data_IF_105537248367
#
_entry.id   IF_105537248367
#
_cell.length_a   1.000
_cell.length_b   1.000
_cell.length_c   1.000
_cell.angle_alpha   90.00
_cell.angle_beta   90.00
_cell.angle_gamma   90.00
#
_symmetry.space_group_name_H-M   'P 1'
#
loop_
_entity.id
_entity.type
_entity.pdbx_description
1 polymer ?
#
# COMPACT_ATOMS: atom_id res chain seq x y z
N UNK A 1 18.81 26.18 -32.84
CA UNK A 1 17.58 25.85 -33.04
C UNK A 1 17.34 25.25 -32.12
N UNK A 2 16.36 25.24 -31.13
CA UNK A 2 15.70 24.87 -29.73
C UNK A 2 14.93 23.51 -29.87
N UNK A 3 15.79 22.24 -28.86
CA UNK A 3 14.76 21.33 -29.10
C UNK A 3 13.64 21.79 -28.12
N UNK A 4 12.53 21.38 -28.01
CA UNK A 4 11.40 21.33 -27.63
C UNK A 4 10.93 19.83 -26.83
N UNK A 5 11.80 19.56 -25.80
CA UNK A 5 11.69 18.18 -25.13
C UNK A 5 10.31 18.26 -24.61
N UNK A 6 9.47 17.00 -25.15
CA UNK A 6 8.14 17.17 -24.87
C UNK A 6 7.75 17.17 -23.93
N UNK A 7 7.14 18.01 -22.89
CA UNK A 7 6.59 17.53 -21.38
C UNK A 7 5.40 16.36 -21.17
N UNK A 8 5.24 16.11 -21.90
CA UNK A 8 4.91 14.32 -22.10
C UNK A 8 5.42 13.14 -21.91
N UNK A 9 6.88 12.95 -22.18
CA UNK A 9 7.70 12.04 -21.81
C UNK A 9 7.95 12.09 -20.43
N UNK A 10 8.28 13.09 -19.78
CA UNK A 10 8.19 13.60 -18.23
C UNK A 10 7.60 12.42 -17.46
N UNK A 11 6.42 12.85 -17.93
CA UNK A 11 5.40 12.19 -16.91
C UNK A 11 5.21 10.65 -16.65
N UNK A 12 5.77 10.02 -18.33
CA UNK A 12 6.04 8.17 -18.44
C UNK A 12 7.14 8.05 -17.55
N UNK A 13 7.89 8.71 -18.14
CA UNK A 13 9.33 8.19 -17.43
C UNK A 13 9.32 8.46 -15.37
N UNK A 14 8.76 9.47 -14.75
CA UNK A 14 8.89 9.76 -13.88
C UNK A 14 7.70 7.94 -12.88
N UNK A 15 6.15 7.77 -13.68
CA UNK A 15 5.56 6.91 -13.64
C UNK A 15 6.21 5.40 -13.00
N UNK A 16 6.83 5.60 -14.26
CA UNK A 16 7.69 4.15 -14.24
C UNK A 16 8.52 3.94 -13.44
N UNK A 17 9.55 5.27 -13.12
CA UNK A 17 10.62 5.23 -12.28
C UNK A 17 9.76 4.82 -10.42
N UNK A 18 9.00 5.92 -10.57
CA UNK A 18 8.12 5.56 -9.14
C UNK A 18 7.96 3.51 -8.77
N UNK A 19 7.48 2.89 -9.95
CA UNK A 19 7.01 1.55 -9.73
C UNK A 19 8.09 1.32 -9.54
N UNK A 20 9.07 1.09 -9.93
CA UNK A 20 10.74 -0.14 -9.98
C UNK A 20 11.30 0.32 -9.07
N UNK A 21 11.23 1.40 -8.23
CA UNK A 21 12.04 1.91 -6.97
C UNK A 21 11.97 0.53 -5.61
N UNK A 22 12.88 0.01 -5.65
CA UNK A 22 13.60 -1.07 -4.47
C UNK A 22 14.31 -0.58 -4.03
N UNK A 23 14.54 -0.67 -2.41
CA UNK A 23 15.45 -0.56 -1.29
C UNK A 23 15.40 -1.17 0.15
N UNK A 24 16.41 -0.89 0.30
CA UNK A 24 16.56 -1.01 2.19
C UNK A 24 16.32 0.66 2.87
N UNK A 25 14.79 0.68 3.78
CA UNK A 25 14.95 1.55 4.62
C UNK A 25 15.79 1.37 5.87
N UNK A 26 16.46 1.88 6.62
CA UNK A 26 16.85 2.44 7.62
C UNK A 26 16.16 3.51 8.62
N UNK A 27 15.21 2.82 9.66
CA UNK A 27 14.71 3.65 10.77
C UNK A 27 15.49 4.41 11.79
N UNK A 28 15.23 5.86 11.56
CA UNK A 28 16.18 6.21 12.27
C UNK A 28 15.93 6.51 13.96
N UNK A 29 14.15 6.06 14.17
CA UNK A 29 13.31 6.05 15.26
C UNK A 29 13.43 4.43 15.74
N UNK A 30 14.14 3.51 15.55
CA UNK A 30 14.19 2.00 15.92
C UNK A 30 13.14 1.83 16.86
N UNK A 31 13.15 2.82 17.72
CA UNK A 31 12.14 2.24 18.98
C UNK A 31 10.66 2.66 18.59
N UNK A 32 10.15 2.85 17.40
CA UNK A 32 9.07 3.06 16.77
C UNK A 32 8.87 2.21 15.68
N UNK A 33 9.86 1.08 15.58
CA UNK A 33 9.78 0.02 14.19
C UNK A 33 9.44 -1.34 15.01
N UNK A 34 7.85 -2.30 14.52
CA UNK A 34 8.02 -3.31 15.51
C UNK A 34 8.20 -4.22 14.32
N UNK A 35 9.07 -4.99 14.77
CA UNK A 35 10.36 -5.98 13.95
C UNK A 35 11.41 -5.73 13.83
N UNK A 36 11.87 -6.38 13.36
CA UNK A 36 13.18 -6.41 12.92
C UNK A 36 13.85 -4.91 11.89
N UNK A 37 14.26 -4.22 12.86
CA UNK A 37 14.64 -2.25 11.67
C UNK A 37 15.61 -2.65 10.84
N UNK A 38 16.52 -3.73 10.89
CA UNK A 38 17.59 -3.64 9.81
C UNK A 38 17.07 -4.42 8.74
N UNK A 39 16.02 -5.21 8.55
CA UNK A 39 15.22 -5.36 7.35
C UNK A 39 14.02 -5.72 6.57
N UNK A 40 13.59 -3.74 6.95
CA UNK A 40 12.57 -2.88 5.69
C UNK A 40 12.97 -2.66 4.58
N UNK A 41 11.79 -3.01 3.71
CA UNK A 41 12.19 -2.98 2.46
C UNK A 41 11.45 -2.32 1.95
N UNK A 42 11.70 -1.26 1.34
CA UNK A 42 10.19 -0.55 0.30
C UNK A 42 10.33 -1.07 -1.34
N UNK A 43 9.47 -1.43 -1.30
CA UNK A 43 9.01 -2.26 -3.34
C UNK A 43 8.67 -0.57 -4.22
N UNK A 44 7.98 0.18 -3.79
CA UNK A 44 8.12 1.62 -4.49
C UNK A 44 8.77 2.93 -3.68
N UNK A 45 8.21 4.34 -4.51
CA UNK A 45 8.43 5.19 -3.97
C UNK A 45 7.64 5.92 -2.59
N UNK A 46 6.68 5.28 -2.83
CA UNK A 46 5.86 5.79 -2.31
C UNK A 46 5.47 4.94 -0.59
N UNK A 47 5.59 3.80 -1.02
CA UNK A 47 6.21 3.29 0.50
C UNK A 47 7.39 3.41 1.40
N UNK A 48 7.94 4.07 0.18
CA UNK A 48 9.59 4.85 1.00
C UNK A 48 9.04 6.13 1.69
N UNK A 49 7.82 6.94 1.08
CA UNK A 49 7.49 7.92 1.79
C UNK A 49 6.94 8.10 2.80
N UNK A 50 6.11 6.84 2.82
CA UNK A 50 5.41 6.70 4.09
C UNK A 50 6.20 6.21 4.89
N UNK A 51 7.04 5.16 4.72
CA UNK A 51 8.38 5.02 5.91
C UNK A 51 8.77 5.67 6.75
N UNK A 52 9.12 6.60 5.78
CA UNK A 52 9.82 8.47 6.37
C UNK A 52 9.26 8.90 7.22
N UNK A 53 7.54 8.99 6.85
CA UNK A 53 6.23 9.65 7.39
C UNK A 53 5.88 9.15 8.47
N UNK A 54 6.13 7.46 8.70
CA UNK A 54 6.22 6.74 9.79
C UNK A 54 7.08 7.17 11.03
N UNK A 55 8.33 7.10 10.41
CA UNK A 55 9.58 7.51 11.43
C UNK A 55 9.65 8.51 11.93
N UNK A 56 9.30 10.24 11.35
CA UNK A 56 9.64 10.97 11.20
C UNK A 56 8.39 11.60 11.89
N UNK A 57 6.98 11.05 11.95
CA UNK A 57 5.78 11.89 12.60
C UNK A 57 5.92 11.74 13.94
N UNK A 58 5.80 12.54 14.98
CA UNK A 58 5.86 12.65 16.66
C UNK A 58 4.08 11.47 16.79
N UNK A 59 3.09 12.25 16.16
CA UNK A 59 1.71 11.27 16.26
C UNK A 59 2.40 9.90 16.50
N UNK A 60 3.32 9.20 15.28
CA UNK A 60 3.50 7.98 15.48
C UNK A 60 3.91 7.10 16.67
N UNK A 61 3.17 6.46 16.93
CA UNK A 61 3.86 5.52 18.08
C UNK A 61 4.79 4.30 17.86
N UNK A 62 3.85 3.73 16.97
CA UNK A 62 4.52 2.40 16.12
C UNK A 62 4.16 2.06 14.95
N UNK A 63 5.06 1.46 14.28
CA UNK A 63 5.13 0.68 13.26
C UNK A 63 5.56 -0.36 12.43
N UNK A 64 4.82 -0.86 11.77
CA UNK A 64 5.67 -1.63 10.60
C UNK A 64 5.49 -2.12 9.40
N UNK A 65 6.18 -3.01 8.32
CA UNK A 65 6.22 -3.15 7.08
C UNK A 65 5.72 -4.50 6.91
N UNK A 66 5.23 -4.89 6.00
CA UNK A 66 4.63 -6.28 5.65
C UNK A 66 5.11 -7.38 7.03
N UNK A 67 4.70 -6.69 7.92
CA UNK A 67 4.72 -7.87 9.69
C UNK A 67 3.85 -8.70 10.11
N UNK A 68 1.93 -7.77 9.69
CA UNK A 68 0.69 -8.73 9.68
C UNK A 68 0.77 -9.68 8.69
N UNK A 69 -0.14 -10.97 9.07
CA UNK A 69 -0.30 -11.82 8.29
C UNK A 69 -1.48 -11.88 8.07
N UNK A 70 -2.75 -11.64 6.92
CA UNK A 70 -3.92 -12.05 7.07
C UNK A 70 -4.22 -13.11 6.37
N UNK A 71 -4.80 -14.34 6.53
CA UNK A 71 -5.58 -15.22 5.64
C UNK A 71 -6.90 -14.88 5.18
N UNK A 72 -6.76 -15.05 3.68
CA UNK A 72 -8.39 -15.01 2.64
C UNK A 72 -7.57 -15.86 1.67
N UNK A 73 -9.44 -15.71 1.19
CA UNK A 73 -9.98 -16.93 0.33
C UNK A 73 -9.62 -16.36 -0.96
N UNK A 74 -8.75 -16.88 -1.55
CA UNK A 74 -8.47 -16.46 -2.92
C UNK A 74 -9.65 -16.63 -4.20
N UNK A 75 -10.22 -15.88 -5.02
CA UNK A 75 -11.51 -15.96 -5.98
C UNK A 75 -11.13 -16.63 -7.31
N UNK A 76 -9.42 -16.79 -7.29
CA UNK A 76 -8.90 -17.29 -8.43
C UNK A 76 -8.58 -19.35 -8.54
N UNK A 77 -8.41 -19.77 -7.07
CA UNK A 77 -8.13 -20.88 -6.60
C UNK A 77 -9.12 -21.40 -6.13
N UNK A 78 -10.33 -20.61 -5.27
CA UNK A 78 -10.65 -20.96 -4.09
C UNK A 78 -10.24 -21.75 -2.94
N UNK A 79 -8.24 -21.19 -2.53
CA UNK A 79 -7.98 -21.79 -1.64
C UNK A 79 -7.26 -20.35 -0.71
N UNK A 80 -7.12 -20.83 0.64
CA UNK A 80 -6.53 -20.06 1.55
C UNK A 80 -5.32 -19.50 1.33
N UNK A 81 -4.61 -17.94 1.26
CA UNK A 81 -3.95 -17.50 0.84
C UNK A 81 -3.20 -16.60 2.25
N UNK A 82 -2.23 -16.46 2.03
CA UNK A 82 -1.61 -15.26 3.18
C UNK A 82 -1.54 -14.22 2.66
N UNK A 83 -2.05 -13.34 3.08
CA UNK A 83 -2.09 -10.92 2.81
C UNK A 83 -0.70 -11.07 3.78
N UNK A 84 -0.03 -10.28 3.41
CA UNK A 84 1.10 -8.97 3.89
C UNK A 84 0.18 -7.52 3.57
N UNK A 85 -0.64 -7.17 4.13
CA UNK A 85 -0.62 -5.51 4.12
C UNK A 85 0.72 -4.88 3.85
N UNK A 86 0.26 -3.63 3.65
CA UNK A 86 2.04 -2.61 3.55
C UNK A 86 2.37 -2.79 5.10
N UNK A 87 1.51 -1.90 5.54
CA UNK A 87 1.81 -1.39 7.22
C UNK A 87 1.17 -1.10 7.98
N UNK A 88 1.31 -1.47 9.16
CA UNK A 88 0.23 -1.46 10.36
C UNK A 88 1.22 -0.38 10.90
N UNK A 89 0.03 0.86 11.47
CA UNK A 89 0.72 1.82 12.31
C UNK A 89 -0.47 2.05 13.47
N UNK A 90 0.27 2.49 14.47
CA UNK A 90 -0.11 3.18 15.86
C UNK A 90 -0.17 4.40 16.02
N UNK A 91 -1.13 5.04 16.03
CA UNK A 91 -0.59 6.86 16.71
C UNK A 91 -1.99 7.03 17.48
N UNK A 92 -1.08 8.76 17.97
CA UNK A 92 -2.15 9.06 18.99
C UNK A 92 -2.93 10.39 17.92
N UNK A 93 -4.29 10.14 18.37
CA UNK A 93 -5.36 11.39 17.64
C UNK A 93 -4.80 12.35 18.31
N UNK A 94 -5.92 13.39 18.26
CA UNK A 94 -6.05 14.50 18.50
C UNK A 94 -6.14 15.08 19.82
N UNK A 95 -7.26 13.85 20.29
CA UNK A 95 -7.94 13.74 21.68
C UNK A 95 -6.74 12.72 22.65
N UNK A 96 -5.40 12.37 22.06
CA UNK A 96 -4.65 11.87 23.03
C UNK A 96 -4.98 10.40 22.82
N UNK A 97 -6.03 9.79 22.78
CA UNK A 97 -6.24 8.29 22.47
C UNK A 97 -5.52 7.53 21.22
N UNK A 98 -5.15 6.47 21.88
CA UNK A 98 -4.11 5.57 20.78
C UNK A 98 -5.56 4.89 19.73
N UNK A 99 -4.96 5.11 18.69
CA UNK A 99 -5.14 4.31 16.94
C UNK A 99 -4.85 3.64 16.68
N UNK A 100 -5.23 2.41 16.50
CA UNK A 100 -4.09 1.29 15.52
C UNK A 100 -5.50 1.62 13.85
N UNK A 101 -3.94 1.08 12.87
CA UNK A 101 -4.56 0.99 11.40
C UNK A 101 -3.56 0.15 10.60
N UNK A 102 -4.18 -0.42 9.78
CA UNK A 102 -3.61 -1.59 8.69
C UNK A 102 -4.11 -0.64 7.37
N UNK A 103 -2.71 -0.60 6.74
CA UNK A 103 -2.96 0.53 5.45
C UNK A 103 -2.11 -0.57 4.47
N UNK A 104 -2.68 -0.24 3.11
CA UNK A 104 -2.25 -0.37 1.66
C UNK A 104 -2.14 0.42 1.02
N UNK A 105 -0.76 0.47 0.17
CA UNK A 105 -0.95 1.81 -0.59
C UNK A 105 -1.08 1.09 -1.78
N UNK A 106 -1.54 1.53 -2.69
CA UNK A 106 -2.33 0.91 -3.99
C UNK A 106 -2.40 2.47 -4.91
N UNK A 107 -2.15 2.37 -6.67
CA UNK A 107 -3.04 3.22 -7.24
C UNK A 107 -4.48 3.23 -7.27
N UNK A 108 -5.17 4.76 -7.13
CA UNK A 108 -6.06 4.88 -7.28
C UNK A 108 -7.19 4.40 -8.67
N UNK A 109 -6.36 3.60 -9.88
CA UNK A 109 -7.08 2.85 -11.02
C UNK A 109 -6.72 1.18 -10.56
N UNK A 110 -6.15 0.63 -9.69
CA UNK A 110 -6.34 -0.51 -8.59
C UNK A 110 -7.38 -0.81 -7.72
N UNK A 111 -8.08 0.64 -7.47
CA UNK A 111 -8.55 0.75 -6.32
C UNK A 111 -10.34 0.74 -6.96
N UNK A 112 -10.29 1.01 -8.36
CA UNK A 112 -11.75 0.83 -8.90
C UNK A 112 -12.14 0.19 -10.01
N UNK A 113 -13.59 -0.49 -9.65
CA UNK A 113 -13.61 -1.46 -10.77
C UNK A 113 -13.21 -1.45 -12.04
N UNK A 114 -12.42 -2.37 -12.64
CA UNK A 114 -12.54 -2.32 -14.40
C UNK A 114 -13.71 -2.37 -14.67
N UNK A 115 -13.56 -1.28 -15.60
CA UNK A 115 -15.04 -1.09 -16.26
C UNK A 115 -15.74 -1.96 -17.52
N UNK A 116 -16.50 -2.47 -17.49
CA UNK A 116 -17.05 -3.76 -18.71
C UNK A 116 -16.48 -3.39 -19.84
N UNK A 117 -15.64 -4.32 -20.54
CA UNK A 117 -15.64 -4.34 -22.13
C UNK A 117 -16.32 -5.53 -22.54
N UNK A 118 -16.22 -4.82 -24.00
CA UNK A 118 -17.38 -5.69 -25.08
C UNK A 118 -16.48 -6.93 -25.18
N UNK A 119 -15.15 -6.54 -25.81
CA UNK A 119 -14.29 -7.82 -25.91
C UNK A 119 -13.04 -7.88 -24.31
N UNK A 120 -13.34 -9.16 -24.28
CA UNK A 120 -12.64 -9.93 -23.40
C UNK A 120 -10.73 -9.78 -23.59
N UNK A 121 -10.14 -8.85 -23.98
CA UNK A 121 -8.96 -8.98 -24.13
C UNK A 121 -8.05 -9.95 -22.68
N UNK A 122 -7.05 -10.72 -23.15
CA UNK A 122 -6.21 -10.90 -22.12
C UNK A 122 -5.51 -9.77 -21.04
N UNK A 123 -5.29 -8.59 -21.11
CA UNK A 123 -5.11 -7.55 -20.59
C UNK A 123 -6.33 -7.32 -19.17
N UNK A 124 -7.60 -7.45 -20.27
CA UNK A 124 -8.72 -6.93 -19.58
C UNK A 124 -8.91 -7.95 -18.40
N UNK A 125 -9.31 -9.22 -18.67
CA UNK A 125 -8.95 -10.51 -18.09
C UNK A 125 -7.98 -10.55 -17.17
N UNK A 126 -6.87 -10.16 -16.95
CA UNK A 126 -6.12 -10.03 -16.53
C UNK A 126 -6.25 -8.82 -14.97
N UNK A 127 -6.49 -7.47 -15.45
CA UNK A 127 -6.81 -6.39 -14.45
C UNK A 127 -8.26 -6.88 -13.55
N UNK A 128 -9.21 -7.77 -14.26
CA UNK A 128 -10.44 -8.34 -13.63
C UNK A 128 -9.80 -9.39 -12.20
N UNK A 129 -8.97 -10.72 -12.55
CA UNK A 129 -9.00 -11.05 -11.60
C UNK A 129 -7.65 -10.19 -10.66
N UNK A 130 -7.17 -9.34 -10.89
CA UNK A 130 -6.44 -8.53 -9.83
C UNK A 130 -7.09 -7.73 -8.65
N UNK A 131 -8.24 -7.38 -9.78
CA UNK A 131 -9.17 -6.60 -9.25
C UNK A 131 -9.67 -7.29 -8.06
N UNK A 132 -10.42 -8.13 -8.60
CA UNK A 132 -11.14 -9.39 -7.74
C UNK A 132 -10.22 -9.80 -6.12
N UNK A 133 -8.62 -10.08 -6.70
CA UNK A 133 -7.81 -10.67 -5.79
C UNK A 133 -8.12 -9.80 -4.84
N UNK A 134 -7.77 -8.36 -5.39
CA UNK A 134 -7.23 -7.57 -4.02
C UNK A 134 -8.43 -6.87 -3.19
N UNK A 135 -9.65 -6.82 -3.95
CA UNK A 135 -11.20 -6.90 -3.29
C UNK A 135 -11.19 -8.16 -2.03
N UNK A 136 -10.89 -9.27 -2.30
CA UNK A 136 -11.28 -10.73 -1.25
C UNK A 136 -9.71 -10.09 -0.01
N UNK A 137 -8.53 -9.87 -0.55
CA UNK A 137 -7.80 -9.34 0.52
C UNK A 137 -8.21 -8.19 1.27
N UNK A 138 -8.70 -7.06 0.68
CA UNK A 138 -9.25 -6.11 1.64
C UNK A 138 -10.47 -6.43 2.32
N UNK A 139 -11.21 -7.04 2.05
CA UNK A 139 -12.81 -7.95 2.97
C UNK A 139 -12.07 -8.72 4.06
N UNK A 140 -10.79 -9.40 3.87
CA UNK A 140 -10.03 -10.21 4.85
C UNK A 140 -9.55 -8.94 5.81
N UNK A 141 -8.68 -7.97 5.67
CA UNK A 141 -8.32 -7.04 6.35
C UNK A 141 -9.32 -5.87 6.69
N UNK A 142 -10.51 -5.64 6.54
CA UNK A 142 -11.61 -5.34 6.99
C UNK A 142 -12.07 -5.93 8.35
N UNK A 143 -12.42 -7.19 7.70
CA UNK A 143 -12.79 -8.25 8.96
C UNK A 143 -11.84 -8.11 10.17
N UNK A 144 -10.99 -8.48 10.02
CA UNK A 144 -9.05 -8.84 10.86
C UNK A 144 -9.26 -7.37 11.59
N UNK A 145 -9.27 -6.05 11.41
CA UNK A 145 -9.39 -5.47 12.12
C UNK A 145 -10.36 -5.15 12.65
N UNK A 146 -11.44 -5.44 12.05
CA UNK A 146 -12.84 -4.75 13.09
C UNK A 146 -12.98 -5.66 14.67
N UNK A 147 -12.45 -7.24 14.03
CA UNK A 147 -11.77 -7.96 15.67
C UNK A 147 -11.36 -7.23 16.21
N UNK A 148 -10.27 -6.57 16.04
CA UNK A 148 -9.29 -6.31 16.85
C UNK A 148 -9.48 -4.64 17.20
N UNK A 149 -10.70 -4.09 16.61
CA UNK A 149 -10.78 -2.41 16.84
C UNK A 149 -10.17 -1.93 16.24
N UNK A 150 -9.47 -2.62 15.28
CA UNK A 150 -8.64 -1.35 14.07
C UNK A 150 -9.29 -0.53 13.06
N UNK A 151 -8.18 0.03 12.43
CA UNK A 151 -9.11 0.63 11.15
C UNK A 151 -8.09 0.19 10.47
N UNK A 152 -8.53 -0.51 8.79
CA UNK A 152 -8.67 -0.72 7.16
C UNK A 152 -8.36 0.23 6.73
N UNK A 153 -7.41 0.85 5.80
CA UNK A 153 -7.25 2.01 5.31
C UNK A 153 -6.38 2.10 4.17
N UNK A 154 -6.81 2.05 2.42
CA UNK A 154 -5.92 2.01 1.07
C UNK A 154 -5.85 3.37 1.09
N UNK A 155 -4.62 4.08 0.84
CA UNK A 155 -3.83 4.73 0.32
C UNK A 155 -3.67 5.04 -1.32
N UNK A 156 -3.48 6.05 -1.72
CA UNK A 156 -3.36 6.18 -3.10
C UNK A 156 -2.42 7.40 -3.13
N UNK A 157 -2.47 7.91 -4.68
CA UNK A 157 -1.44 8.76 -4.64
C UNK A 157 -1.68 10.30 -4.11
N UNK A 158 -3.48 10.68 -3.97
CA UNK A 158 -3.67 11.40 -3.68
C UNK A 158 -3.54 11.80 -1.93
N UNK A 159 -3.77 10.72 -1.48
CA UNK A 159 -3.40 10.64 0.17
C UNK A 159 -2.25 11.04 0.26
N UNK A 160 -1.43 10.69 -0.29
CA UNK A 160 0.08 10.37 -0.23
C UNK A 160 0.66 11.67 -0.80
N UNK A 161 -0.17 12.91 -1.58
CA UNK A 161 0.48 13.77 -1.90
C UNK A 161 1.64 14.16 -3.06
N UNK A 162 1.25 13.01 -4.28
CA UNK A 162 2.38 12.67 -5.32
C UNK A 162 2.02 12.52 -6.79
#
# INVERSE_FOLDING_TARGET
VGSEMCIRDRNIVCYILCMSYKGRFRPKNHKKYLGDFREVIYRSSWELKFMQYCDTNKSIVKWSSEEIVIPYRSPVDNRVHRYFPDFYVKYRDVKGNYQEKVIEIKPAKQVKEPKVQKIKTKRYVSEVFTYATNKAKWEAAEDFCKDRRWQFQILTEKELGV
#
